data_IF_776497828199
#
_entry.id   IF_776497828199
#
_cell.length_a   1.000
_cell.length_b   1.000
_cell.length_c   1.000
_cell.angle_alpha   90.00
_cell.angle_beta   90.00
_cell.angle_gamma   90.00
#
_symmetry.space_group_name_H-M   'P 1'
#
loop_
_entity.id
_entity.type
_entity.pdbx_description
1 polymer ?
#
# COMPACT_ATOMS: atom_id res chain seq x y z
N UNK A 1 -28.47 -0.17 7.88
CA UNK A 1 -26.81 -0.17 7.43
C UNK A 1 -26.26 1.21 6.63
N UNK A 2 -27.67 2.02 6.66
CA UNK A 2 -27.07 3.26 5.65
C UNK A 2 -26.06 4.48 6.11
N UNK A 3 -25.65 3.87 7.19
CA UNK A 3 -24.68 5.12 8.01
C UNK A 3 -23.02 5.29 7.45
N UNK A 4 -22.61 3.64 6.69
CA UNK A 4 -21.17 3.96 6.21
C UNK A 4 -20.69 4.47 5.18
N UNK A 5 -21.70 4.70 4.12
CA UNK A 5 -21.83 5.43 2.84
C UNK A 5 -21.78 6.72 2.75
N UNK A 6 -20.70 7.91 2.02
CA UNK A 6 -20.44 8.67 2.52
C UNK A 6 -21.63 9.77 0.67
N UNK A 7 -21.93 10.91 1.21
CA UNK A 7 -22.76 11.72 -0.57
C UNK A 7 -21.63 12.07 -1.16
N UNK A 8 -21.42 12.56 -2.22
CA UNK A 8 -21.97 11.42 -3.19
C UNK A 8 -21.21 9.98 -3.73
N UNK A 9 -22.52 9.24 -3.85
CA UNK A 9 -22.13 8.17 -3.72
C UNK A 9 -21.69 7.39 -5.45
N UNK A 10 -21.37 8.32 -6.28
CA UNK A 10 -20.69 8.59 -7.74
C UNK A 10 -20.53 10.08 -8.22
N UNK A 11 -19.31 10.72 -8.51
CA UNK A 11 -19.53 11.74 -9.59
C UNK A 11 -18.64 11.52 -10.59
N UNK A 12 -18.67 11.87 -11.43
CA UNK A 12 -17.81 12.10 -12.64
C UNK A 12 -18.27 13.33 -13.56
N UNK A 13 -17.41 14.05 -14.45
CA UNK A 13 -17.49 14.86 -15.07
C UNK A 13 -16.51 15.42 -16.23
N UNK A 14 -17.15 15.66 -17.77
CA UNK A 14 -16.33 15.43 -18.94
C UNK A 14 -17.09 16.57 -20.21
N UNK A 15 -16.45 16.50 -21.26
CA UNK A 15 -17.35 17.12 -22.39
C UNK A 15 -18.01 16.59 -23.48
N UNK A 16 -19.24 17.35 -23.64
CA UNK A 16 -20.15 16.68 -24.95
C UNK A 16 -19.43 16.25 -25.87
N UNK A 17 -19.33 14.90 -26.91
CA UNK A 17 -18.98 14.85 -27.68
C UNK A 17 -19.43 15.69 -29.18
N UNK A 18 -18.75 16.25 -30.31
CA UNK A 18 -18.69 16.53 -31.03
C UNK A 18 -19.66 16.61 -31.89
N UNK A 19 -20.54 17.54 -32.52
CA UNK A 19 -20.33 18.84 -32.19
C UNK A 19 -20.43 19.82 -30.78
N UNK A 20 -21.26 19.36 -30.27
CA UNK A 20 -21.22 19.81 -28.68
C UNK A 20 -20.10 20.04 -28.21
N UNK A 21 -19.82 20.66 -27.67
CA UNK A 21 -18.52 20.83 -26.49
C UNK A 21 -18.84 21.87 -25.16
N UNK A 22 -20.25 21.43 -24.68
CA UNK A 22 -20.91 21.87 -23.63
C UNK A 22 -19.63 20.88 -22.06
N UNK A 23 -19.92 21.73 -21.07
CA UNK A 23 -19.34 20.66 -20.21
C UNK A 23 -20.58 20.24 -19.10
N UNK A 24 -19.98 18.76 -18.87
CA UNK A 24 -21.28 18.01 -17.51
C UNK A 24 -20.61 17.64 -16.38
N UNK A 25 -21.33 17.86 -15.67
CA UNK A 25 -21.48 16.74 -14.35
C UNK A 25 -22.36 16.14 -13.64
N UNK A 26 -22.08 15.01 -13.67
CA UNK A 26 -22.94 13.93 -12.96
C UNK A 26 -22.71 13.21 -11.73
N UNK A 27 -23.83 13.75 -10.82
CA UNK A 27 -23.56 12.77 -9.31
C UNK A 27 -24.72 11.86 -8.88
N UNK A 28 -24.21 11.03 -8.35
CA UNK A 28 -25.73 10.08 -7.62
C UNK A 28 -25.27 10.02 -6.45
N UNK A 29 -26.65 10.93 -5.51
CA UNK A 29 -26.78 10.36 -3.93
C UNK A 29 -27.35 9.44 -3.83
N UNK A 30 -27.12 9.37 -2.37
CA UNK A 30 -28.57 8.17 -1.81
C UNK A 30 -29.92 7.66 -1.86
N UNK A 31 -30.67 9.32 -2.67
CA UNK A 31 -32.00 9.45 -3.06
C UNK A 31 -31.93 9.85 -4.01
N UNK A 32 -30.98 10.55 -4.83
CA UNK A 32 -31.32 11.58 -6.10
C UNK A 32 -30.46 11.38 -6.89
N UNK A 33 -30.38 11.34 -8.11
CA UNK A 33 -29.48 11.60 -9.51
C UNK A 33 -29.45 13.42 -10.04
N UNK A 34 -28.31 13.77 -9.68
CA UNK A 34 -28.05 14.96 -10.26
C UNK A 34 -27.07 15.30 -11.69
N UNK A 35 -27.74 15.97 -12.35
CA UNK A 35 -27.57 16.09 -14.23
C UNK A 35 -27.40 17.69 -14.30
N UNK A 36 -25.91 18.19 -14.29
CA UNK A 36 -25.52 19.43 -14.21
C UNK A 36 -25.17 19.55 -15.94
N UNK A 37 -25.00 20.83 -16.31
CA UNK A 37 -24.24 21.23 -17.90
C UNK A 37 -24.46 22.68 -17.63
N UNK A 38 -22.95 23.07 -18.44
CA UNK A 38 -22.66 24.53 -18.56
C UNK A 38 -22.42 24.53 -20.10
N UNK A 39 -23.05 25.78 -20.68
CA UNK A 39 -23.17 26.17 -22.02
C UNK A 39 -21.32 26.40 -22.41
N UNK A 40 -21.11 25.52 -23.20
CA UNK A 40 -19.98 26.44 -23.88
C UNK A 40 -19.46 27.02 -25.12
N UNK A 41 -19.62 28.48 -25.27
CA UNK A 41 -19.93 28.75 -26.31
C UNK A 41 -19.21 30.42 -26.78
N UNK A 42 -18.70 30.65 -27.71
CA UNK A 42 -17.92 31.69 -27.70
C UNK A 42 -18.37 32.71 -28.06
N UNK A 43 -19.41 32.62 -28.43
CA UNK A 43 -21.22 34.09 -28.66
C UNK A 43 -21.27 35.01 -27.31
N UNK A 44 -20.51 36.34 -27.29
CA UNK A 44 -21.17 36.54 -25.99
C UNK A 44 -22.23 36.82 -25.38
N UNK A 45 -23.22 36.74 -26.04
CA UNK A 45 -24.73 36.37 -25.81
C UNK A 45 -24.33 35.27 -24.86
N UNK A 46 -23.75 34.25 -25.02
CA UNK A 46 -24.03 33.12 -24.26
C UNK A 46 -23.32 32.44 -22.98
N UNK A 47 -22.11 34.18 -22.91
CA UNK A 47 -21.42 34.57 -21.66
C UNK A 47 -22.12 34.40 -20.22
N UNK A 48 -23.14 34.57 -20.42
CA UNK A 48 -23.99 34.89 -18.95
C UNK A 48 -24.80 33.90 -19.02
N UNK A 49 -24.86 32.74 -19.74
CA UNK A 49 -25.91 31.44 -19.14
C UNK A 49 -25.43 30.99 -18.04
N UNK A 50 -26.25 30.72 -17.04
CA UNK A 50 -26.32 30.08 -15.99
C UNK A 50 -26.13 28.62 -16.75
N UNK A 51 -25.52 27.92 -15.46
CA UNK A 51 -25.61 26.29 -15.79
C UNK A 51 -27.00 25.99 -15.51
N UNK A 52 -27.34 24.80 -16.31
CA UNK A 52 -28.68 23.99 -16.02
C UNK A 52 -28.63 22.86 -14.81
N UNK A 53 -29.22 22.53 -14.14
CA UNK A 53 -29.06 21.35 -13.32
C UNK A 53 -31.18 20.98 -13.67
N UNK A 54 -30.57 19.35 -13.36
CA UNK A 54 -31.90 18.50 -13.76
C UNK A 54 -31.60 17.47 -12.69
N UNK A 55 -32.35 17.44 -12.01
CA UNK A 55 -32.54 16.33 -10.48
C UNK A 55 -33.62 15.72 -10.07
N UNK A 56 -33.59 14.42 -9.96
CA UNK A 56 -34.42 13.35 -10.52
C UNK A 56 -34.41 12.30 -9.37
N UNK A 57 -35.45 11.58 -8.88
CA UNK A 57 -35.15 10.53 -7.81
C UNK A 57 -34.64 9.56 -8.83
N UNK A 58 -34.07 8.19 -7.90
CA UNK A 58 -33.76 7.15 -8.16
C UNK A 58 -34.86 6.23 -9.44
N UNK A 59 -35.60 6.43 -8.93
CA UNK A 59 -37.03 6.00 -10.04
C UNK A 59 -37.17 6.66 -11.00
N UNK A 60 -37.47 7.80 -10.91
CA UNK A 60 -37.41 8.56 -12.41
C UNK A 60 -36.48 8.64 -13.51
N UNK A 61 -34.84 8.43 -12.27
CA UNK A 61 -33.96 8.51 -13.82
C UNK A 61 -34.04 6.79 -14.35
N UNK A 62 -34.52 5.74 -13.51
CA UNK A 62 -34.88 4.13 -14.10
C UNK A 62 -35.79 4.28 -14.94
N UNK A 63 -36.69 5.03 -15.63
CA UNK A 63 -37.76 5.29 -16.44
C UNK A 63 -37.27 6.67 -17.76
N UNK A 64 -36.57 7.37 -17.36
CA UNK A 64 -35.48 8.32 -18.07
C UNK A 64 -35.26 8.14 -19.02
N UNK A 65 -35.49 7.30 -20.03
CA UNK A 65 -34.75 6.67 -21.51
C UNK A 65 -33.85 7.96 -22.23
N UNK A 66 -34.17 9.20 -21.94
CA UNK A 66 -33.71 10.18 -22.41
C UNK A 66 -32.65 10.87 -22.09
N UNK A 67 -32.11 11.18 -20.49
CA UNK A 67 -31.21 11.85 -19.64
C UNK A 67 -30.41 10.06 -20.01
N UNK A 68 -31.17 8.81 -19.30
CA UNK A 68 -30.01 7.42 -19.99
C UNK A 68 -29.46 7.66 -21.09
N UNK A 69 -29.65 7.69 -22.41
CA UNK A 69 -29.28 8.25 -23.61
C UNK A 69 -27.84 9.19 -23.24
N UNK A 70 -28.85 10.54 -22.66
CA UNK A 70 -27.35 11.44 -22.62
C UNK A 70 -26.28 10.80 -21.74
N UNK A 71 -26.38 10.50 -20.79
CA UNK A 71 -25.10 9.72 -19.64
C UNK A 71 -24.66 8.94 -20.62
N UNK A 72 -24.95 7.84 -21.29
CA UNK A 72 -24.65 6.65 -21.90
C UNK A 72 -23.61 7.59 -23.67
N UNK A 73 -24.08 8.20 -23.81
CA UNK A 73 -23.72 9.15 -24.88
C UNK A 73 -22.20 10.43 -24.57
N UNK A 74 -22.27 10.76 -23.22
CA UNK A 74 -21.49 11.50 -22.65
C UNK A 74 -20.22 10.88 -22.24
N UNK A 75 -20.45 10.01 -20.71
CA UNK A 75 -20.16 8.93 -19.91
C UNK A 75 -19.58 7.65 -20.32
N UNK A 76 -20.33 6.98 -21.74
CA UNK A 76 -20.39 5.68 -22.09
C UNK A 76 -21.41 4.75 -21.66
N UNK A 77 -21.60 3.33 -21.77
CA UNK A 77 -22.20 2.59 -21.50
C UNK A 77 -21.98 1.72 -19.97
N UNK A 78 -20.73 1.94 -19.71
CA UNK A 78 -20.32 1.45 -18.54
C UNK A 78 -20.59 1.87 -17.07
N UNK A 79 -20.71 3.40 -17.39
CA UNK A 79 -21.39 4.58 -16.78
C UNK A 79 -22.93 4.63 -16.09
N UNK A 80 -23.65 4.20 -17.56
CA UNK A 80 -24.93 4.26 -17.14
C UNK A 80 -25.35 2.63 -16.75
N UNK A 81 -24.73 1.94 -16.90
CA UNK A 81 -24.88 0.45 -16.67
C UNK A 81 -24.69 0.33 -14.29
N UNK A 82 -23.09 1.38 -14.53
CA UNK A 82 -23.02 1.11 -12.94
C UNK A 82 -24.16 1.96 -12.02
N UNK A 83 -24.47 3.80 -12.90
CA UNK A 83 -25.81 4.01 -12.76
C UNK A 83 -26.91 3.96 -12.00
N UNK A 84 -27.44 2.83 -12.95
CA UNK A 84 -28.83 1.91 -12.15
C UNK A 84 -28.69 0.98 -11.64
N UNK A 85 -27.48 0.17 -11.26
CA UNK A 85 -26.95 -0.45 -10.22
C UNK A 85 -27.13 0.05 -8.63
N UNK A 86 -26.62 1.45 -8.82
CA UNK A 86 -26.49 2.31 -7.95
C UNK A 86 -27.87 3.13 -7.26
N UNK A 87 -28.67 2.84 -8.29
CA UNK A 87 -30.46 3.53 -8.23
C UNK A 87 -30.94 2.61 -7.75
N UNK A 88 -30.77 1.12 -8.13
CA UNK A 88 -31.47 0.06 -7.92
C UNK A 88 -30.97 -0.44 -6.46
N UNK A 89 -30.22 0.50 -5.51
CA UNK A 89 -29.68 -0.30 -4.11
C UNK A 89 -28.16 -0.89 -3.99
N UNK A 90 -27.55 -1.05 -5.50
CA UNK A 90 -26.94 -2.16 -5.52
C UNK A 90 -25.26 -1.33 -5.69
N UNK A 91 -24.95 -1.33 -3.82
CA UNK A 91 -23.85 -0.21 -3.60
C UNK A 91 -22.90 -1.15 -2.97
N UNK A 92 -21.18 -0.65 -3.60
CA UNK A 92 -19.79 -0.61 -3.38
C UNK A 92 -19.22 -1.17 -2.22
N UNK A 93 -20.42 -1.64 -0.85
CA UNK A 93 -20.20 -1.23 0.29
C UNK A 93 -18.61 -1.61 0.45
N UNK A 94 -17.94 -2.70 0.04
CA UNK A 94 -16.68 -3.06 0.21
C UNK A 94 -15.87 -2.56 0.62
N UNK A 95 -15.76 -1.28 -0.54
CA UNK A 95 -14.59 -0.56 -0.84
C UNK A 95 -15.45 0.73 -0.05
N UNK A 96 -16.61 0.69 1.11
CA UNK A 96 -16.31 2.10 1.88
C UNK A 96 -15.88 1.72 3.50
N UNK A 97 -15.63 0.04 3.40
CA UNK A 97 -15.16 0.04 5.03
C UNK A 97 -14.01 -0.02 5.09
N UNK A 98 -13.26 0.78 6.22
CA UNK A 98 -12.12 0.45 6.83
C UNK A 98 -11.14 -0.78 6.90
N UNK A 99 -9.95 -0.30 6.13
CA UNK A 99 -8.90 -1.59 6.12
C UNK A 99 -8.69 -2.21 7.03
N UNK A 100 -8.52 -1.96 8.72
CA UNK A 100 -8.76 -2.67 9.33
C UNK A 100 -10.13 -3.67 9.54
N UNK A 101 -11.21 -3.24 8.66
CA UNK A 101 -12.63 -4.37 8.83
C UNK A 101 -12.57 -4.77 7.38
N UNK A 102 -11.43 -4.50 6.58
CA UNK A 102 -11.20 -5.46 5.57
C UNK A 102 -10.33 -6.14 5.84
N UNK A 103 -9.26 -6.11 6.41
CA UNK A 103 -7.97 -6.94 7.20
C UNK A 103 -8.77 -8.14 7.68
N UNK A 104 -9.59 -7.87 8.89
CA UNK A 104 -10.64 -9.07 9.48
C UNK A 104 -11.40 -9.65 8.41
N UNK A 105 -12.00 -9.23 7.70
CA UNK A 105 -12.77 -9.99 6.76
C UNK A 105 -11.90 -11.11 5.95
N UNK A 106 -11.07 -10.58 5.18
CA UNK A 106 -9.54 -11.02 4.59
C UNK A 106 -9.08 -12.55 5.31
N UNK A 107 -8.57 -11.65 6.70
CA UNK A 107 -8.38 -12.80 7.49
C UNK A 107 -9.46 -14.20 7.98
N UNK A 108 -10.75 -14.52 7.86
CA UNK A 108 -11.59 -15.29 7.52
C UNK A 108 -11.20 -16.08 6.10
N UNK A 109 -11.36 -15.51 4.96
CA UNK A 109 -11.03 -16.50 3.91
C UNK A 109 -9.78 -17.38 3.88
N UNK A 110 -9.66 -18.37 2.61
CA UNK A 110 -8.67 -19.57 2.07
C UNK A 110 -7.66 -18.49 1.75
N UNK A 111 -6.76 -18.72 1.26
CA UNK A 111 -5.25 -18.49 0.81
C UNK A 111 -5.69 -17.89 -0.87
N UNK A 112 -6.34 -19.30 -1.44
CA UNK A 112 -6.49 -19.72 -2.81
C UNK A 112 -7.69 -17.75 -3.19
N UNK A 113 -8.68 -17.43 -2.28
CA UNK A 113 -9.74 -16.54 -2.62
C UNK A 113 -9.19 -15.72 -1.89
N UNK A 114 -8.12 -15.25 -1.22
CA UNK A 114 -7.50 -14.25 -0.49
C UNK A 114 -6.77 -13.78 -2.06
N UNK A 115 -5.86 -14.61 -2.37
CA UNK A 115 -5.39 -14.76 -4.31
C UNK A 115 -6.05 -14.36 -5.52
N UNK A 116 -7.66 -14.31 -5.39
CA UNK A 116 -8.66 -14.05 -6.47
C UNK A 116 -8.67 -12.47 -5.95
N UNK A 117 -9.28 -12.28 -4.79
CA UNK A 117 -9.85 -11.26 -4.40
C UNK A 117 -8.73 -9.83 -4.72
N UNK A 118 -7.28 -9.78 -4.25
CA UNK A 118 -6.06 -9.00 -4.81
C UNK A 118 -6.06 -8.89 -6.43
N UNK A 119 -6.96 -9.65 -7.45
CA UNK A 119 -6.98 -9.01 -8.66
C UNK A 119 -8.28 -8.30 -8.71
N UNK A 120 -9.38 -8.46 -7.91
CA UNK A 120 -10.69 -7.51 -8.33
C UNK A 120 -10.20 -5.99 -8.31
N UNK A 121 -9.33 -5.39 -7.12
CA UNK A 121 -8.92 -4.06 -7.26
C UNK A 121 -8.07 -3.79 -6.71
N UNK A 122 -7.15 -2.31 -6.86
CA UNK A 122 -5.38 -2.02 -6.98
C UNK A 122 -5.84 -2.17 -5.09
N UNK A 123 -6.38 -1.80 -4.45
CA UNK A 123 -7.02 -1.13 -3.41
C UNK A 123 -6.52 -2.98 -2.57
N UNK A 124 -7.43 -3.91 -3.05
CA UNK A 124 -7.73 -5.45 -2.38
C UNK A 124 -5.98 -5.98 -2.55
N UNK A 125 -5.35 -5.78 -3.78
CA UNK A 125 -3.88 -5.89 -3.86
C UNK A 125 -3.12 -5.92 -3.21
N UNK A 126 -3.49 -4.39 -2.66
CA UNK A 126 -2.34 -4.07 -1.76
C UNK A 126 -2.65 -4.28 0.10
N UNK A 127 -4.10 -4.45 0.21
CA UNK A 127 -4.29 -4.89 1.69
C UNK A 127 -3.93 -6.72 1.44
N UNK A 128 -4.49 -7.52 0.48
CA UNK A 128 -3.37 -8.78 0.72
C UNK A 128 -1.90 -8.85 0.34
N UNK A 129 -1.61 -7.38 0.43
CA UNK A 129 -0.12 -7.80 0.43
C UNK A 129 0.31 -7.02 1.31
N UNK A 130 -0.07 -6.53 2.58
CA UNK A 130 0.28 -5.68 3.46
C UNK A 130 0.95 -6.89 4.39
N UNK A 131 1.93 -6.07 5.37
CA UNK A 131 2.68 -7.21 6.01
C UNK A 131 1.52 -7.27 7.25
N UNK A 132 0.60 -6.31 7.77
CA UNK A 132 -0.39 -6.52 8.86
C UNK A 132 -1.04 -7.88 8.68
N UNK A 133 -1.51 -8.33 7.10
CA UNK A 133 -2.30 -9.21 6.75
C UNK A 133 -1.54 -10.55 6.87
N UNK A 134 -0.64 -10.52 6.21
CA UNK A 134 0.60 -11.51 6.84
C UNK A 134 0.83 -11.93 8.07
N UNK A 135 1.20 -10.76 9.27
CA UNK A 135 1.24 -10.93 10.35
C UNK A 135 -0.03 -11.52 11.26
N UNK A 136 -1.31 -11.28 10.58
CA UNK A 136 -2.67 -11.73 10.84
C UNK A 136 -2.90 -13.07 11.07
N UNK A 137 -2.87 -13.60 9.55
CA UNK A 137 -2.26 -14.50 9.06
C UNK A 137 -1.91 -15.24 9.60
N UNK A 138 -0.42 -14.97 10.09
CA UNK A 138 0.43 -15.93 10.81
C UNK A 138 0.15 -16.18 12.04
N UNK A 139 -0.23 -15.00 12.70
CA UNK A 139 -0.96 -15.33 14.33
C UNK A 139 -1.86 -16.46 14.33
N UNK A 140 -3.48 -16.15 13.42
CA UNK A 140 -4.27 -17.06 13.02
C UNK A 140 -4.02 -18.89 13.26
N UNK A 141 -2.79 -18.62 12.25
CA UNK A 141 -2.92 -20.15 11.64
C UNK A 141 -1.59 -20.76 12.89
N UNK A 142 -1.24 -19.68 13.42
CA UNK A 142 0.21 -20.40 14.14
C UNK A 142 0.01 -19.77 15.85
N UNK A 143 -0.90 -20.52 16.47
CA UNK A 143 -1.08 -20.26 17.85
C UNK A 143 -0.10 -19.60 18.67
N UNK A 144 1.40 -20.13 18.70
CA UNK A 144 2.02 -19.39 19.17
C UNK A 144 3.05 -18.83 18.43
N UNK A 145 3.07 -17.72 18.03
CA UNK A 145 4.03 -16.67 17.44
C UNK A 145 5.79 -16.87 18.55
N UNK A 146 6.43 -16.80 18.35
CA UNK A 146 7.58 -16.43 19.11
C UNK A 146 8.14 -15.20 19.04
N UNK A 147 8.95 -14.79 20.24
CA UNK A 147 9.57 -13.22 19.65
C UNK A 147 10.59 -13.20 19.29
N UNK A 148 11.42 -15.05 19.04
CA UNK A 148 12.19 -14.71 18.12
C UNK A 148 11.77 -14.47 16.14
N UNK A 149 10.43 -15.32 15.89
CA UNK A 149 9.63 -14.91 15.04
C UNK A 149 9.53 -13.36 13.93
N UNK A 150 8.82 -13.25 15.66
CA UNK A 150 8.56 -11.63 15.37
C UNK A 150 9.72 -10.51 15.12
N UNK A 151 10.80 -10.62 15.70
CA UNK A 151 12.09 -9.74 14.73
C UNK A 151 12.16 -10.46 13.96
N UNK A 152 12.01 -11.80 13.37
CA UNK A 152 12.46 -12.32 12.02
C UNK A 152 12.00 -11.58 11.07
N UNK A 153 10.36 -11.15 11.72
CA UNK A 153 9.62 -10.94 10.57
C UNK A 153 9.76 -9.53 10.12
N UNK A 154 10.10 -8.50 10.94
CA UNK A 154 10.54 -7.25 10.81
C UNK A 154 11.66 -7.18 10.07
N UNK A 155 12.37 -8.07 9.26
CA UNK A 155 13.68 -8.25 8.70
C UNK A 155 13.16 -8.87 8.04
N UNK A 156 12.39 -9.73 7.46
CA UNK A 156 12.35 -10.61 6.14
C UNK A 156 11.31 -10.75 5.49
N UNK A 157 9.70 -10.12 6.51
CA UNK A 157 8.79 -9.76 6.02
C UNK A 157 8.21 -10.99 6.82
N UNK A 158 6.92 -10.98 7.29
CA UNK A 158 5.95 -12.07 8.09
C UNK A 158 4.90 -12.47 6.83
N UNK A 159 5.19 -12.31 5.22
CA UNK A 159 4.83 -12.81 3.97
C UNK A 159 5.67 -13.94 3.84
N UNK A 160 6.99 -13.99 4.04
CA UNK A 160 8.13 -14.25 3.86
C UNK A 160 8.51 -15.68 4.60
N UNK A 161 8.25 -15.42 5.90
CA UNK A 161 7.69 -16.31 6.82
C UNK A 161 6.82 -17.32 6.68
N UNK A 162 5.53 -16.52 6.28
CA UNK A 162 4.16 -17.78 6.11
C UNK A 162 4.74 -18.65 4.67
N UNK A 163 5.51 -18.32 4.09
CA UNK A 163 5.88 -19.63 2.96
C UNK A 163 7.25 -19.95 3.03
N UNK A 164 7.69 -19.98 4.33
CA UNK A 164 9.10 -20.78 4.84
C UNK A 164 8.47 -21.70 5.47
N UNK A 165 9.29 -22.88 4.89
CA UNK A 165 9.54 -24.32 6.16
C UNK A 165 10.10 -23.74 6.99
N UNK A 166 9.43 -24.94 8.22
CA UNK A 166 9.94 -25.27 9.41
C UNK A 166 11.61 -25.08 9.79
N UNK A 167 11.93 -25.93 8.82
CA UNK A 167 13.59 -26.14 8.69
C UNK A 167 14.57 -24.98 8.28
N UNK A 168 13.89 -24.26 7.30
CA UNK A 168 14.33 -22.90 6.63
C UNK A 168 14.57 -21.89 7.33
N UNK A 169 13.36 -22.07 8.60
CA UNK A 169 13.14 -20.72 9.29
C UNK A 169 14.06 -20.69 10.91
N UNK A 170 14.31 -22.21 11.08
CA UNK A 170 14.60 -22.67 12.56
C UNK A 170 16.73 -22.06 11.87
N UNK A 171 17.14 -22.30 10.62
CA UNK A 171 17.71 -22.06 9.75
C UNK A 171 18.18 -20.90 9.70
N UNK A 172 17.53 -20.01 9.43
CA UNK A 172 17.60 -18.50 9.49
C UNK A 172 17.81 -18.22 10.99
N UNK A 173 16.86 -18.24 12.38
CA UNK A 173 17.41 -18.00 13.64
C UNK A 173 18.79 -18.72 13.71
N UNK A 174 18.90 -19.86 13.53
CA UNK A 174 20.25 -20.11 13.69
C UNK A 174 21.27 -18.86 13.40
N UNK A 175 21.18 -18.90 11.88
CA UNK A 175 22.46 -17.94 11.57
C UNK A 175 22.04 -16.58 12.05
N UNK A 176 21.14 -16.12 12.46
CA UNK A 176 20.79 -14.63 13.29
C UNK A 176 21.42 -14.84 14.69
N UNK A 177 21.58 -16.09 15.39
CA UNK A 177 22.33 -15.77 16.55
C UNK A 177 23.75 -15.90 16.58
N UNK A 178 24.61 -17.00 15.92
CA UNK A 178 25.66 -16.68 15.40
C UNK A 178 25.81 -15.44 14.94
N UNK A 179 25.86 -14.80 14.13
CA UNK A 179 25.64 -13.49 13.53
C UNK A 179 25.79 -12.18 14.87
N UNK A 180 24.81 -11.95 15.84
CA UNK A 180 24.85 -11.61 16.82
C UNK A 180 26.01 -11.75 18.33
N UNK A 181 26.39 -12.56 17.86
CA UNK A 181 27.46 -13.24 19.11
C UNK A 181 28.77 -13.14 18.76
N UNK A 182 28.98 -12.95 17.29
CA UNK A 182 30.19 -12.35 16.04
C UNK A 182 30.19 -11.34 16.46
N UNK A 183 29.16 -10.16 16.83
CA UNK A 183 28.78 -8.77 17.03
C UNK A 183 29.07 -8.33 18.32
N UNK A 184 28.76 -8.98 19.44
CA UNK A 184 28.93 -8.74 20.59
C UNK A 184 30.46 -8.91 21.13
N UNK A 185 30.96 -10.42 20.95
CA UNK A 185 32.52 -10.53 20.53
C UNK A 185 33.55 -9.49 20.78
N UNK A 186 32.92 -9.06 18.97
CA UNK A 186 34.06 -8.31 18.24
C UNK A 186 33.70 -6.72 19.31
N UNK A 187 33.30 -6.21 19.94
CA UNK A 187 32.84 -5.40 21.11
C UNK A 187 33.49 -5.14 22.59
N UNK A 188 34.05 -6.39 23.07
CA UNK A 188 34.36 -6.56 24.19
C UNK A 188 35.89 -6.29 24.59
N UNK A 189 36.43 -6.53 23.24
CA UNK A 189 38.05 -6.88 22.89
C UNK A 189 38.92 -5.23 22.70
N UNK A 190 38.95 -4.57 24.13
CA UNK A 190 39.71 -3.70 24.42
C UNK A 190 38.73 -3.10 25.62
N UNK A 191 39.85 -2.34 26.76
CA UNK A 191 41.61 -2.06 26.83
C UNK A 191 42.43 -2.23 27.14
N UNK A 192 43.34 -2.23 27.71
CA UNK A 192 44.66 -1.67 28.45
C UNK A 192 45.01 -2.46 29.87
N UNK A 193 46.00 -3.26 29.75
CA UNK A 193 46.73 -2.88 30.87
C UNK A 193 48.95 -2.65 30.63
N UNK A 194 49.31 -1.80 30.66
CA UNK A 194 50.75 -1.66 31.25
C UNK A 194 51.55 -1.90 32.01
N UNK A 195 53.14 -2.18 32.04
CA UNK A 195 54.13 -1.78 32.78
C UNK A 195 54.77 -3.00 33.62
N UNK A 196 55.83 -3.67 33.21
CA UNK A 196 56.95 -4.03 33.87
C UNK A 196 56.67 -5.78 33.93
N UNK A 197 57.88 -6.48 33.92
CA UNK A 197 59.30 -6.20 34.19
C UNK A 197 59.96 -7.16 33.69
N UNK A 198 61.41 -6.17 33.84
CA UNK A 198 62.78 -7.27 33.44
C UNK A 198 63.83 -7.30 34.72
N UNK A 199 64.96 -7.72 34.83
CA UNK A 199 65.46 -8.68 33.26
C UNK A 199 66.26 -9.57 33.32
N UNK A 200 66.74 -10.54 32.78
CA UNK A 200 67.99 -11.17 32.85
C UNK A 200 68.69 -11.68 31.75
N UNK A 201 70.14 -12.11 32.06
CA UNK A 201 71.17 -12.17 31.09
C UNK A 201 71.06 -13.51 30.10
N UNK A 202 71.39 -13.54 28.76
CA UNK A 202 72.37 -12.48 28.04
C UNK A 202 71.87 -12.68 26.10
N UNK A 203 72.87 -12.79 25.20
CA UNK A 203 74.53 -13.39 25.06
C UNK A 203 74.80 -12.89 23.18
N UNK A 204 76.04 -13.47 23.08
CA UNK A 204 76.45 -13.65 21.89
C UNK A 204 76.78 -12.31 20.28
N UNK A 205 77.89 -11.61 21.05
CA UNK A 205 78.73 -11.30 20.59
C UNK A 205 78.63 -11.23 18.46
N UNK A 206 78.53 -10.59 17.87
CA UNK A 206 80.20 -9.61 16.97
C UNK A 206 79.21 -8.84 16.02
N UNK A 207 79.73 -8.32 14.72
CA UNK A 207 80.85 -7.19 15.49
C UNK A 207 81.23 -6.34 13.67
N UNK A 208 81.68 -5.45 13.78
CA UNK A 208 82.17 -4.59 12.93
C UNK A 208 81.75 -4.20 11.65
N UNK A 209 82.17 -2.47 10.87
CA UNK A 209 81.83 -1.74 9.88
C UNK A 209 80.86 -0.77 9.86
N UNK A 210 80.88 0.75 10.03
CA UNK A 210 81.65 1.46 9.56
C UNK A 210 82.12 1.66 7.76
N UNK A 211 81.84 2.60 7.11
CA UNK A 211 81.77 4.18 7.85
C UNK A 211 81.89 4.90 6.12
N UNK A 212 81.62 6.16 6.84
CA UNK A 212 81.05 7.84 6.18
C UNK A 212 80.58 7.50 4.91
N UNK A 213 79.98 8.82 4.51
CA UNK A 213 80.48 10.12 4.62
C UNK A 213 79.59 11.25 4.33
N UNK A 214 80.34 12.66 4.64
CA UNK A 214 79.38 13.55 3.78
C UNK A 214 77.84 14.47 3.62
N UNK A 215 77.52 15.57 4.12
CA UNK A 215 78.34 16.85 3.85
C UNK A 215 77.76 18.04 4.73
N UNK A 216 78.35 18.85 5.36
CA UNK A 216 77.97 20.30 5.46
C UNK A 216 78.54 21.49 5.08
N UNK A 217 77.22 22.10 5.20
CA UNK A 217 77.02 23.16 5.26
C UNK A 217 75.31 24.52 4.87
#
# INVERSE_FOLDING_TARGET
>A
MASLITDPLFEISDRGPAPNKNFYYFSVTKSDVIWRWWKISVRSVDRLSRPGELRESHEDFLDDTSLQSEVSTIFGCRILEYTKALCQGHYDYLDHLSDSLLLRIINYLELEDVGQLARTSRRFRQLCGSEEFWEQAVRHRCNTVSAEVASLAVEVGWRSIFFTSKLQLQKLISRRKLKAEEQDEGQMSDPDTNTEKSPDESSETNQISASDERTLT
#
